data_IF_264227792336
#
_entry.id   IF_264227792336
#
_cell.length_a   1.000
_cell.length_b   1.000
_cell.length_c   1.000
_cell.angle_alpha   90.00
_cell.angle_beta   90.00
_cell.angle_gamma   90.00
#
_symmetry.space_group_name_H-M   'P 1'
#
loop_
_entity.id
_entity.type
_entity.pdbx_description
1 polymer ?
#
# COMPACT_ATOMS: atom_id res chain seq x y z
N UNK A 1 -28.38 10.80 10.42
CA UNK A 1 -27.57 11.49 9.71
C UNK A 1 -26.30 10.34 9.50
N UNK A 2 -26.31 9.24 8.63
CA UNK A 2 -25.02 8.46 8.68
C UNK A 2 -24.09 8.93 8.47
N UNK A 3 -22.89 9.36 9.49
CA UNK A 3 -22.06 9.95 8.94
C UNK A 3 -21.24 8.74 8.14
N UNK A 4 -20.94 8.99 6.50
CA UNK A 4 -20.04 8.02 5.51
C UNK A 4 -18.59 8.30 6.07
N UNK A 5 -18.41 7.37 6.61
CA UNK A 5 -17.00 7.11 6.79
C UNK A 5 -16.14 6.80 5.93
N UNK A 6 -14.88 7.90 5.92
CA UNK A 6 -13.78 7.55 4.28
C UNK A 6 -13.16 6.27 4.63
N UNK A 7 -13.23 5.40 3.49
CA UNK A 7 -13.24 4.01 3.30
C UNK A 7 -12.22 4.12 1.72
N UNK A 8 -10.68 3.45 1.57
CA UNK A 8 -10.27 3.03 0.59
C UNK A 8 -10.72 2.13 0.02
N UNK A 9 -10.99 2.44 -0.89
CA UNK A 9 -11.40 1.42 -2.79
C UNK A 9 -9.98 0.92 -2.74
N UNK A 10 -9.90 -0.46 -3.15
CA UNK A 10 -9.05 -1.05 -3.74
C UNK A 10 -9.26 -1.52 -5.08
N UNK A 11 -8.34 -1.82 -5.89
CA UNK A 11 -8.45 -2.22 -7.09
C UNK A 11 -7.50 -3.13 -7.78
N UNK A 12 -7.28 -4.24 -8.65
CA UNK A 12 -6.75 -4.66 -9.42
C UNK A 12 -7.11 -5.68 -10.85
N UNK A 13 -6.66 -4.99 -11.98
CA UNK A 13 -6.99 -5.42 -13.37
C UNK A 13 -5.71 -6.32 -13.56
N UNK A 14 -6.11 -7.50 -14.33
CA UNK A 14 -5.38 -8.44 -15.49
C UNK A 14 -6.67 -8.10 -16.68
N UNK A 15 -5.73 -8.81 -17.85
CA UNK A 15 -6.22 -8.75 -19.18
C UNK A 15 -5.45 -10.04 -19.64
N UNK A 16 -6.55 -11.50 -20.11
CA UNK A 16 -5.65 -12.58 -20.39
C UNK A 16 -6.16 -12.79 -21.65
N UNK A 17 -5.78 -13.42 -23.13
CA UNK A 17 -6.50 -13.83 -24.15
C UNK A 17 -6.82 -15.84 -23.40
N UNK A 18 -8.37 -15.61 -23.97
CA UNK A 18 -8.61 -17.16 -24.00
C UNK A 18 -8.84 -18.18 -25.19
N UNK A 19 -8.13 -18.86 -25.64
CA UNK A 19 -8.53 -19.86 -26.89
C UNK A 19 -9.90 -20.73 -26.62
N UNK A 20 -10.79 -20.27 -27.64
CA UNK A 20 -12.07 -20.71 -27.57
C UNK A 20 -12.53 -21.53 -28.69
N UNK A 21 -12.22 -22.62 -28.92
CA UNK A 21 -12.51 -23.60 -30.66
C UNK A 21 -11.22 -22.48 -31.56
N UNK A 22 -11.59 -21.50 -32.62
CA UNK A 22 -10.68 -20.92 -33.43
C UNK A 22 -10.12 -19.91 -33.44
N UNK A 23 -10.97 -19.60 -32.34
CA UNK A 23 -10.55 -17.50 -31.85
C UNK A 23 -9.94 -17.70 -30.58
N UNK A 24 -9.33 -16.37 -30.13
CA UNK A 24 -9.00 -15.65 -28.37
C UNK A 24 -9.73 -14.87 -28.98
N UNK A 25 -10.30 -15.50 -27.42
CA UNK A 25 -11.20 -13.98 -27.18
C UNK A 25 -10.81 -13.39 -25.59
N UNK A 26 -10.93 -12.01 -26.16
CA UNK A 26 -9.76 -11.37 -24.89
C UNK A 26 -10.72 -11.16 -23.63
N UNK A 27 -10.53 -11.80 -22.05
CA UNK A 27 -11.03 -11.79 -20.95
C UNK A 27 -10.51 -10.67 -20.00
N UNK A 28 -10.87 -9.58 -19.59
CA UNK A 28 -10.82 -8.61 -18.57
C UNK A 28 -11.55 -8.77 -17.76
N UNK A 29 -10.58 -8.96 -16.53
CA UNK A 29 -10.80 -9.65 -15.07
C UNK A 29 -10.63 -8.48 -14.26
N UNK A 30 -11.08 -8.08 -13.52
CA UNK A 30 -11.05 -7.11 -12.08
C UNK A 30 -11.04 -7.39 -10.55
N UNK A 31 -10.37 -7.25 -9.87
CA UNK A 31 -10.61 -7.64 -8.51
C UNK A 31 -10.91 -6.56 -7.52
N UNK A 32 -11.90 -6.02 -7.04
CA UNK A 32 -12.33 -4.87 -5.92
C UNK A 32 -12.63 -5.00 -5.16
N UNK A 33 -11.70 -4.40 -3.88
CA UNK A 33 -12.01 -4.72 -2.35
C UNK A 33 -12.44 -3.49 -1.61
N UNK A 34 -13.35 -3.55 -0.38
CA UNK A 34 -13.66 -2.31 0.19
C UNK A 34 -13.73 -2.70 1.68
N UNK A 35 -13.17 -1.58 3.02
CA UNK A 35 -13.61 -1.83 3.74
C UNK A 35 -15.23 -2.26 4.26
N UNK A 36 -15.23 -3.03 4.83
CA UNK A 36 -16.81 -2.73 5.35
C UNK A 36 -17.53 -1.85 5.97
N UNK A 37 -19.34 -1.18 6.27
CA UNK A 37 -19.12 0.14 6.75
C UNK A 37 -19.09 -0.74 8.18
N UNK A 38 -19.47 -2.00 8.55
CA UNK A 38 -19.27 -2.20 9.86
C UNK A 38 -17.63 -2.10 10.26
N UNK A 39 -16.48 -2.67 9.59
CA UNK A 39 -15.29 -2.72 9.93
C UNK A 39 -14.87 -1.04 10.20
N UNK A 40 -15.85 -0.20 9.51
CA UNK A 40 -15.27 1.06 9.89
C UNK A 40 -15.75 1.71 10.75
N UNK A 41 -17.21 1.58 11.43
CA UNK A 41 -17.74 2.01 12.03
C UNK A 41 -17.51 1.59 13.73
N UNK A 42 -16.58 0.33 13.60
CA UNK A 42 -15.82 -0.42 14.78
C UNK A 42 -14.61 0.73 15.16
N UNK A 43 -14.30 0.91 13.82
CA UNK A 43 -12.32 1.36 13.71
C UNK A 43 -12.76 2.78 14.58
N UNK A 44 -13.95 3.71 14.07
CA UNK A 44 -14.49 4.89 14.63
C UNK A 44 -14.88 4.92 16.12
N UNK A 45 -15.53 4.20 16.37
CA UNK A 45 -16.08 4.11 17.88
C UNK A 45 -15.15 3.80 19.02
N UNK A 46 -13.95 3.28 18.72
CA UNK A 46 -12.89 2.87 19.59
C UNK A 46 -12.31 4.61 19.95
N UNK A 47 -12.85 4.56 21.56
CA UNK A 47 -11.91 6.46 21.61
C UNK A 47 -10.42 6.13 22.52
N UNK A 48 -10.18 7.22 21.47
CA UNK A 48 -9.09 7.12 21.49
C UNK A 48 -8.72 7.56 22.87
N UNK A 49 -8.09 6.38 23.80
CA UNK A 49 -7.59 7.02 25.43
C UNK A 49 -6.73 8.55 25.07
N UNK A 50 -6.88 9.25 25.49
CA UNK A 50 -6.57 10.75 25.47
C UNK A 50 -5.54 10.46 26.56
N UNK A 51 -4.06 10.13 26.14
CA UNK A 51 -2.85 10.42 26.84
C UNK A 51 -2.58 12.28 26.50
N UNK A 52 -3.21 12.82 27.25
CA UNK A 52 -2.90 14.22 27.51
C UNK A 52 -4.19 15.43 28.14
N UNK A 53 -3.47 15.74 29.18
CA UNK A 53 -4.33 16.33 30.44
C UNK A 53 -4.86 17.87 29.21
N UNK A 54 -5.97 17.75 28.17
CA UNK A 54 -5.84 18.77 27.37
C UNK A 54 -7.05 18.57 26.11
N UNK A 55 -6.97 17.31 25.84
CA UNK A 55 -7.96 16.64 24.76
C UNK A 55 -7.17 17.32 23.02
N UNK A 56 -6.24 18.07 23.14
CA UNK A 56 -6.01 18.59 22.33
C UNK A 56 -4.87 17.54 20.87
N UNK A 57 -5.25 17.14 20.48
CA UNK A 57 -4.24 15.91 19.63
C UNK A 57 -2.82 16.29 19.51
N UNK A 58 -1.80 15.63 19.58
CA UNK A 58 -0.69 15.97 19.08
C UNK A 58 -0.11 15.41 18.07
N UNK A 59 -0.02 16.26 16.89
CA UNK A 59 0.20 15.95 15.57
C UNK A 59 1.46 15.12 15.51
N UNK A 60 1.79 14.24 14.66
CA UNK A 60 3.24 13.41 14.96
C UNK A 60 3.36 11.99 15.24
N UNK A 61 2.28 11.69 16.09
CA UNK A 61 1.95 9.78 16.87
C UNK A 61 1.10 9.37 15.52
N UNK A 62 1.91 8.64 14.55
CA UNK A 62 1.46 6.94 13.80
C UNK A 62 1.32 6.43 14.59
N UNK A 63 -0.22 6.83 15.59
CA UNK A 63 -1.54 5.50 16.26
C UNK A 63 -1.83 5.02 14.61
N UNK A 64 -1.83 3.68 14.74
CA UNK A 64 -2.78 2.57 13.86
C UNK A 64 -3.92 2.09 14.29
N UNK A 65 -4.86 1.73 14.24
CA UNK A 65 -5.60 0.72 14.52
C UNK A 65 -5.92 -0.19 13.88
N UNK A 66 -5.94 -1.69 14.26
CA UNK A 66 -6.28 -2.42 13.33
C UNK A 66 -7.65 -3.26 14.29
N UNK A 67 -7.79 -3.94 13.05
CA UNK A 67 -8.89 -4.92 13.72
C UNK A 67 -8.88 -5.81 12.68
N UNK A 68 -9.11 -7.13 12.67
CA UNK A 68 -9.38 -8.58 12.16
C UNK A 68 -11.15 -8.20 11.76
N UNK A 69 -11.32 -8.53 10.65
CA UNK A 69 -12.44 -8.39 10.14
C UNK A 69 -13.10 -8.93 8.49
N UNK A 70 -13.67 -9.92 8.02
CA UNK A 70 -14.07 -10.22 6.79
C UNK A 70 -14.03 -9.04 5.99
N UNK A 71 -13.39 -8.90 4.87
CA UNK A 71 -13.63 -7.66 4.04
C UNK A 71 -14.55 -8.34 2.67
N UNK A 72 -15.05 -7.27 1.99
CA UNK A 72 -15.41 -7.68 0.68
C UNK A 72 -14.58 -7.51 -0.18
N UNK A 73 -14.74 -8.94 -1.16
CA UNK A 73 -13.58 -9.07 -2.51
C UNK A 73 -14.69 -9.16 -3.50
N UNK A 74 -14.72 -8.59 -4.43
CA UNK A 74 -15.66 -8.91 -5.69
C UNK A 74 -14.83 -8.92 -6.62
N UNK A 75 -14.79 -10.10 -7.95
CA UNK A 75 -14.08 -10.24 -8.45
C UNK A 75 -15.30 -10.70 -9.81
N UNK A 76 -14.96 -9.60 -11.03
CA UNK A 76 -15.89 -9.83 -12.53
C UNK A 76 -14.44 -10.00 -13.54
N UNK A 77 -15.50 -10.88 -14.40
CA UNK A 77 -14.61 -11.47 -15.81
C UNK A 77 -15.28 -11.28 -16.59
N UNK A 78 -15.10 -10.51 -17.53
CA UNK A 78 -15.82 -9.79 -18.73
C UNK A 78 -15.70 -10.00 -19.57
N UNK A 79 -16.23 -10.43 -20.88
CA UNK A 79 -15.73 -10.49 -22.42
C UNK A 79 -15.13 -9.29 -22.98
N UNK A 80 -14.00 -9.13 -23.74
CA UNK A 80 -14.09 -7.86 -24.94
C UNK A 80 -15.47 -7.79 -25.88
N UNK A 81 -16.00 -6.59 -26.31
CA UNK A 81 -16.80 -6.27 -26.83
C UNK A 81 -16.49 -6.18 -28.45
N UNK A 82 -14.92 -6.49 -28.91
CA UNK A 82 -14.50 -6.57 -29.70
C UNK A 82 -14.24 -8.08 -30.23
N UNK A 83 -13.82 -8.83 -29.69
CA UNK A 83 -14.52 -10.08 -29.87
C UNK A 83 -16.01 -10.81 -29.87
N UNK A 84 -17.21 -10.03 -29.26
CA UNK A 84 -18.27 -10.41 -29.55
C UNK A 84 -18.76 -10.39 -30.86
N UNK A 85 -18.74 -11.30 -31.86
CA UNK A 85 -19.19 -11.50 -33.67
C UNK A 85 -20.68 -10.51 -33.01
N UNK A 86 -21.52 -10.34 -33.63
CA UNK A 86 -22.84 -9.91 -34.53
C UNK A 86 -23.56 -10.88 -33.97
N UNK A 87 -23.76 -10.75 -32.41
CA UNK A 87 -24.98 -11.87 -31.82
C UNK A 87 -26.67 -11.41 -32.47
N UNK A 88 -26.80 -12.41 -33.01
CA UNK A 88 -28.27 -12.86 -33.69
C UNK A 88 -28.75 -13.18 -32.34
N UNK A 89 -29.83 -13.04 -32.38
CA UNK A 89 -30.78 -13.69 -31.17
C UNK A 89 -30.71 -15.02 -30.53
N UNK A 90 -30.43 -15.45 -31.62
CA UNK A 90 -30.70 -17.25 -31.43
C UNK A 90 -29.09 -17.80 -31.30
N UNK A 91 -27.63 -16.87 -31.71
CA UNK A 91 -26.50 -17.36 -31.19
C UNK A 91 -26.48 -17.68 -29.44
N UNK A 92 -25.89 -18.45 -29.14
CA UNK A 92 -25.44 -19.03 -27.78
C UNK A 92 -24.90 -17.56 -27.22
N UNK A 93 -24.80 -17.35 -26.22
CA UNK A 93 -24.29 -16.05 -25.26
C UNK A 93 -23.01 -16.64 -24.69
N UNK A 94 -21.86 -16.29 -25.55
CA UNK A 94 -20.34 -16.59 -24.68
C UNK A 94 -20.25 -16.13 -23.00
N UNK A 95 -19.83 -16.20 -22.33
CA UNK A 95 -19.69 -16.07 -20.89
C UNK A 95 -18.22 -16.28 -20.16
N UNK A 96 -17.09 -15.82 -19.61
CA UNK A 96 -16.29 -16.20 -18.75
C UNK A 96 -16.62 -17.75 -17.98
N UNK A 97 -16.02 -18.55 -17.72
CA UNK A 97 -16.43 -19.23 -16.47
C UNK A 97 -15.34 -18.80 -15.00
N UNK A 98 -15.83 -19.16 -14.22
CA UNK A 98 -15.23 -18.94 -12.56
C UNK A 98 -13.91 -18.18 -12.98
N UNK A 99 -13.25 -19.16 -13.05
CA UNK A 99 -12.04 -19.45 -13.26
C UNK A 99 -11.21 -18.01 -14.29
N UNK A 100 -11.71 -17.54 -14.93
CA UNK A 100 -11.46 -16.62 -16.05
C UNK A 100 -10.80 -16.76 -16.81
N UNK A 101 -10.33 -18.27 -17.58
CA UNK A 101 -9.57 -18.88 -17.95
C UNK A 101 -10.21 -19.70 -19.01
N UNK A 102 -11.23 -19.63 -18.67
CA UNK A 102 -12.25 -20.73 -19.28
C UNK A 102 -13.72 -20.00 -20.05
N UNK A 103 -14.36 -20.46 -21.14
CA UNK A 103 -15.59 -19.81 -21.76
C UNK A 103 -16.78 -20.75 -22.09
N UNK A 104 -17.88 -20.38 -21.19
CA UNK A 104 -19.21 -20.76 -21.08
C UNK A 104 -19.73 -20.56 -22.10
N UNK A 105 -21.09 -21.28 -22.44
CA UNK A 105 -22.06 -20.80 -23.43
C UNK A 105 -23.60 -21.11 -22.13
N UNK A 106 -24.44 -19.45 -22.39
CA UNK A 106 -25.33 -19.75 -21.57
C UNK A 106 -26.55 -19.61 -22.45
N UNK A 107 -27.80 -19.87 -22.78
CA UNK A 107 -28.96 -20.00 -23.60
C UNK A 107 -28.61 -18.64 -24.75
N UNK A 108 -29.22 -18.80 -25.48
CA UNK A 108 -29.50 -17.40 -26.81
C UNK A 108 -30.27 -16.15 -26.07
N UNK A 109 -29.60 -15.44 -26.69
CA UNK A 109 -29.71 -13.66 -26.41
C UNK A 109 -31.86 -13.66 -26.61
N UNK A 110 -32.36 -14.51 -27.08
CA UNK A 110 -33.70 -14.67 -27.17
C UNK A 110 -34.19 -15.12 -26.07
N UNK A 111 -33.23 -16.26 -25.47
CA UNK A 111 -34.39 -16.50 -23.97
C UNK A 111 -33.67 -15.28 -22.85
N UNK A 112 -32.59 -14.90 -23.20
CA UNK A 112 -32.55 -14.16 -22.11
C UNK A 112 -33.58 -12.80 -22.28
N UNK A 113 -33.73 -12.39 -23.35
CA UNK A 113 -34.66 -11.42 -23.79
C UNK A 113 -36.72 -12.13 -23.57
N UNK A 114 -37.13 -12.96 -23.36
CA UNK A 114 -38.12 -13.83 -22.62
C UNK A 114 -38.22 -13.89 -21.39
N UNK A 115 -37.11 -14.17 -20.97
CA UNK A 115 -36.75 -14.51 -19.13
C UNK A 115 -37.36 -12.67 -19.20
N UNK A 116 -36.50 -11.61 -19.30
CA UNK A 116 -36.62 -10.51 -19.35
C UNK A 116 -38.35 -9.53 -19.32
N UNK A 117 -38.86 -10.39 -20.31
CA UNK A 117 -40.64 -10.34 -20.86
C UNK A 117 -41.18 -10.77 -19.81
N UNK A 118 -40.95 -12.19 -19.20
CA UNK A 118 -41.51 -12.60 -18.43
C UNK A 118 -41.58 -12.25 -17.05
N UNK A 119 -40.91 -11.55 -16.50
CA UNK A 119 -40.33 -10.77 -15.39
C UNK A 119 -41.18 -8.99 -15.51
N UNK A 120 -41.70 -9.13 -16.37
CA UNK A 120 -42.73 -7.74 -16.29
C UNK A 120 -41.87 -6.97 -17.17
N UNK A 121 -40.75 -7.31 -18.01
CA UNK A 121 -40.24 -6.42 -19.50
C UNK A 121 -41.51 -6.22 -20.25
N UNK A 122 -41.34 -5.21 -20.89
CA UNK A 122 -42.26 -4.39 -21.93
C UNK A 122 -41.41 -4.70 -23.21
N UNK A 123 -42.38 -5.49 -24.62
CA UNK A 123 -41.56 -5.40 -25.52
C UNK A 123 -41.69 -4.25 -26.68
N UNK A 124 -41.86 -2.73 -26.41
CA UNK A 124 -41.88 -1.71 -26.54
C UNK A 124 -40.55 -0.85 -25.80
N UNK A 125 -39.90 -1.58 -24.65
CA UNK A 125 -38.83 -1.52 -24.03
C UNK A 125 -38.07 -0.85 -25.10
N UNK A 126 -37.49 0.66 -25.19
CA UNK A 126 -35.79 0.37 -25.46
C UNK A 126 -34.90 -0.32 -25.52
N UNK A 127 -33.55 -0.83 -26.54
CA UNK A 127 -32.68 -2.11 -26.02
C UNK A 127 -32.18 -1.77 -25.65
N UNK A 128 -32.06 0.03 -25.32
CA UNK A 128 -30.60 0.65 -24.59
C UNK A 128 -31.05 0.69 -22.86
N UNK A 129 -32.34 0.93 -22.85
CA UNK A 129 -32.95 0.99 -21.79
C UNK A 129 -33.81 -0.73 -20.72
N UNK A 130 -32.75 -1.66 -21.33
CA UNK A 130 -33.01 -3.24 -20.83
C UNK A 130 -31.95 -3.19 -19.53
N UNK A 131 -32.34 -3.44 -18.53
CA UNK A 131 -31.42 -3.47 -17.61
C UNK A 131 -30.64 -4.75 -17.23
N UNK A 132 -29.44 -4.89 -16.89
CA UNK A 132 -28.48 -6.25 -17.24
C UNK A 132 -29.41 -7.03 -16.19
N UNK A 133 -29.25 -8.25 -17.33
CA UNK A 133 -30.07 -9.56 -17.06
C UNK A 133 -29.40 -10.56 -16.46
N UNK A 134 -29.65 -10.83 -15.18
CA UNK A 134 -28.42 -11.50 -13.93
C UNK A 134 -29.00 -12.88 -13.61
N UNK A 135 -28.17 -13.84 -14.60
CA UNK A 135 -28.17 -15.40 -14.50
C UNK A 135 -27.23 -16.14 -13.11
N UNK A 136 -27.50 -17.05 -12.24
CA UNK A 136 -26.59 -17.91 -11.48
C UNK A 136 -26.27 -18.64 -12.63
N UNK A 137 -24.42 -18.82 -12.45
CA UNK A 137 -23.38 -18.92 -13.20
C UNK A 137 -23.90 -20.90 -13.06
N UNK A 138 -24.36 -21.19 -14.18
CA UNK A 138 -24.61 -22.87 -14.77
C UNK A 138 -23.30 -23.85 -14.11
N UNK A 139 -22.52 -23.45 -13.63
CA UNK A 139 -21.16 -24.07 -13.15
C UNK A 139 -21.72 -24.89 -11.96
N UNK A 140 -21.04 -26.61 -11.92
CA UNK A 140 -22.22 -26.98 -10.86
C UNK A 140 -20.96 -26.55 -9.50
N UNK A 141 -22.24 -25.95 -8.70
CA UNK A 141 -21.20 -25.62 -7.33
C UNK A 141 -20.54 -23.88 -6.92
N UNK A 142 -20.82 -23.38 -8.40
CA UNK A 142 -20.38 -21.70 -8.38
C UNK A 142 -21.47 -20.90 -7.57
N UNK A 143 -21.11 -20.18 -6.94
CA UNK A 143 -21.62 -19.06 -6.38
C UNK A 143 -21.43 -18.01 -7.03
N UNK A 144 -21.17 -17.74 -8.85
CA UNK A 144 -21.42 -16.65 -8.98
C UNK A 144 -22.52 -16.40 -10.12
N UNK A 145 -22.54 -14.89 -10.50
CA UNK A 145 -23.46 -14.69 -11.16
C UNK A 145 -23.24 -14.47 -12.52
N UNK A 146 -23.53 -14.39 -13.41
CA UNK A 146 -23.67 -13.88 -15.23
C UNK A 146 -24.22 -12.68 -15.01
N UNK A 147 -23.92 -11.76 -15.89
CA UNK A 147 -24.64 -10.21 -16.11
C UNK A 147 -24.18 -10.24 -17.43
N UNK A 148 -26.20 -9.75 -18.42
CA UNK A 148 -25.96 -9.80 -19.89
C UNK A 148 -25.93 -8.11 -19.51
N UNK A 149 -25.31 -7.70 -20.40
CA UNK A 149 -25.30 -6.10 -20.29
C UNK A 149 -25.75 -6.09 -22.20
N UNK A 150 -26.88 -5.70 -23.01
CA UNK A 150 -27.45 -5.08 -23.73
C UNK A 150 -27.02 -3.93 -24.84
N UNK A 151 -26.35 -3.93 -25.39
CA UNK A 151 -26.43 -2.33 -26.03
C UNK A 151 -26.59 -2.65 -27.12
N UNK A 152 -27.14 -1.21 -27.88
CA UNK A 152 -27.27 -0.85 -29.05
C UNK A 152 -26.44 0.67 -29.42
N UNK A 153 -25.49 0.58 -30.62
CA UNK A 153 -24.27 1.73 -30.85
C UNK A 153 -24.82 1.76 -32.45
N UNK A 154 -25.97 1.29 -32.83
CA UNK A 154 -26.20 2.30 -34.03
C UNK A 154 -25.86 3.33 -34.37
N UNK A 155 -24.86 3.92 -35.30
CA UNK A 155 -25.16 5.26 -36.02
C UNK A 155 -26.18 6.31 -36.28
N UNK A 156 -27.11 6.04 -35.53
CA UNK A 156 -28.49 6.69 -36.20
C UNK A 156 -29.19 7.07 -34.92
N UNK A 157 -30.15 7.51 -35.01
CA UNK A 157 -31.02 8.52 -33.72
C UNK A 157 -32.51 7.32 -33.67
N UNK A 158 -32.87 6.39 -34.41
CA UNK A 158 -33.70 5.13 -34.50
C UNK A 158 -33.22 4.24 -33.61
N UNK A 159 -34.01 4.84 -32.42
CA UNK A 159 -34.07 3.87 -30.75
C UNK A 159 -34.96 2.78 -31.15
N UNK A 160 -34.32 1.46 -31.49
CA UNK A 160 -35.07 -0.10 -31.32
C UNK A 160 -35.25 -0.33 -29.96
N UNK A 161 -36.62 -1.17 -30.59
CA UNK A 161 -37.33 -1.78 -29.12
C UNK A 161 -37.19 -3.16 -29.20
N UNK A 162 -37.32 -3.83 -28.20
CA UNK A 162 -37.77 -5.04 -28.00
C UNK A 162 -38.24 -6.06 -29.06
N UNK A 163 -39.24 -5.43 -29.83
CA UNK A 163 -40.33 -5.83 -30.46
C UNK A 163 -39.59 -6.05 -31.83
N UNK A 164 -38.71 -5.04 -32.53
CA UNK A 164 -38.07 -4.94 -33.58
C UNK A 164 -37.35 -5.74 -33.81
N UNK A 165 -36.19 -6.35 -32.34
CA UNK A 165 -35.31 -7.37 -32.12
C UNK A 165 -35.66 -8.71 -32.56
N UNK A 166 -37.02 -9.27 -32.27
CA UNK A 166 -37.44 -10.25 -31.95
C UNK A 166 -38.19 -10.51 -33.08
N UNK A 167 -38.44 -9.84 -34.21
CA UNK A 167 -39.32 -9.66 -35.19
C UNK A 167 -38.32 -9.92 -36.33
N UNK A 168 -36.99 -10.00 -35.92
CA UNK A 168 -35.47 -10.50 -36.99
C UNK A 168 -35.53 -8.93 -37.70
N UNK A 169 -36.24 -7.75 -37.97
CA UNK A 169 -35.98 -6.56 -38.71
C UNK A 169 -34.94 -6.28 -38.72
N UNK A 170 -33.71 -6.37 -37.88
CA UNK A 170 -32.17 -5.68 -37.75
C UNK A 170 -31.66 -6.70 -38.17
N UNK A 171 -32.06 -7.81 -39.03
CA UNK A 171 -31.18 -8.60 -39.61
C UNK A 171 -31.53 -8.60 -41.02
N UNK A 172 -32.96 -7.95 -41.57
CA UNK A 172 -33.38 -7.52 -42.56
C UNK A 172 -32.84 -6.50 -43.45
N UNK A 173 -32.85 -5.61 -42.33
CA UNK A 173 -32.58 -3.68 -42.86
C UNK A 173 -31.56 -3.00 -43.26
N UNK A 174 -30.15 -3.85 -43.37
CA UNK A 174 -29.35 -3.13 -43.87
C UNK A 174 -27.84 -4.04 -43.59
N UNK A 175 -27.14 -4.43 -45.19
CA UNK A 175 -25.75 -4.40 -45.35
C UNK A 175 -24.53 -3.89 -44.43
N UNK A 176 -24.80 -3.29 -43.24
CA UNK A 176 -23.92 -2.26 -42.90
C UNK A 176 -22.89 -3.01 -42.05
N UNK A 177 -21.63 -2.67 -42.33
CA UNK A 177 -20.69 -3.49 -42.28
C UNK A 177 -20.03 -3.73 -40.66
N UNK A 178 -21.24 -2.58 -39.69
CA UNK A 178 -20.58 -2.66 -38.21
C UNK A 178 -21.91 -3.02 -37.47
N UNK A 179 -21.60 -4.23 -36.65
CA UNK A 179 -23.21 -4.76 -35.71
C UNK A 179 -22.96 -3.53 -35.13
N UNK A 180 -24.68 -3.02 -35.29
CA UNK A 180 -25.05 -2.29 -33.96
C UNK A 180 -25.76 -3.13 -32.60
N UNK A 181 -25.99 -3.89 -32.62
CA UNK A 181 -26.29 -4.51 -31.52
C UNK A 181 -25.21 -5.56 -30.70
N UNK A 182 -24.62 -5.28 -29.56
CA UNK A 182 -23.78 -5.70 -29.00
C UNK A 182 -23.87 -6.49 -27.46
N UNK A 183 -23.82 -7.56 -27.22
CA UNK A 183 -24.02 -8.17 -26.16
C UNK A 183 -22.52 -8.50 -25.10
N UNK A 184 -22.47 -8.37 -24.18
CA UNK A 184 -21.09 -8.35 -22.71
C UNK A 184 -21.75 -8.94 -21.78
N UNK A 185 -21.09 -10.15 -22.05
CA UNK A 185 -21.20 -11.13 -20.37
C UNK A 185 -20.11 -10.71 -19.47
N UNK A 186 -20.04 -10.60 -18.32
CA UNK A 186 -19.54 -10.33 -17.35
C UNK A 186 -20.12 -11.30 -15.81
N UNK A 187 -19.33 -12.31 -15.59
CA UNK A 187 -18.98 -13.28 -14.69
C UNK A 187 -18.79 -12.76 -13.63
N UNK A 188 -19.52 -12.47 -12.71
CA UNK A 188 -18.97 -11.94 -10.94
C UNK A 188 -19.40 -13.15 -9.88
N UNK A 189 -18.11 -13.22 -9.33
CA UNK A 189 -18.32 -13.66 -7.56
C UNK A 189 -18.17 -12.61 -6.83
N UNK A 190 -18.57 -12.61 -5.22
CA UNK A 190 -18.79 -11.97 -3.94
C UNK A 190 -18.50 -12.50 -3.33
N UNK A 191 -17.24 -12.58 -2.21
CA UNK A 191 -16.87 -13.27 -1.08
C UNK A 191 -16.34 -12.61 0.09
N UNK A 192 -16.90 -12.98 1.32
CA UNK A 192 -16.02 -12.67 2.06
C UNK A 192 -14.79 -13.15 2.57
N UNK A 193 -13.62 -11.75 2.72
CA UNK A 193 -12.51 -12.57 2.93
C UNK A 193 -11.38 -12.22 4.12
N UNK A 194 -11.22 -13.08 5.03
CA UNK A 194 -10.61 -12.46 6.24
C UNK A 194 -10.12 -11.51 6.19
N UNK A 195 -9.52 -10.60 6.39
CA UNK A 195 -9.03 -9.64 6.41
C UNK A 195 -8.27 -8.72 7.72
N UNK A 196 -7.28 -7.58 7.57
CA UNK A 196 -6.80 -6.85 8.58
C UNK A 196 -7.26 -5.57 8.12
N UNK A 197 -8.02 -4.70 8.57
CA UNK A 197 -8.83 -3.32 8.38
C UNK A 197 -7.79 -2.06 9.19
N UNK A 198 -7.45 -1.73 8.90
CA UNK A 198 -6.45 -0.26 9.56
C UNK A 198 -7.24 1.05 9.14
N UNK A 199 -7.18 1.79 10.78
CA UNK A 199 -7.50 2.89 10.15
C UNK A 199 -6.24 3.92 10.51
N UNK A 200 -6.14 4.65 9.47
CA UNK A 200 -4.78 5.61 9.44
C UNK A 200 -5.34 7.08 8.75
N UNK A 201 -4.39 7.94 9.05
CA UNK A 201 -4.69 9.13 8.69
C UNK A 201 -3.67 9.20 7.46
N UNK A 202 -4.85 9.73 6.11
CA UNK A 202 -4.33 10.25 4.86
C UNK A 202 -4.59 11.19 4.52
N UNK A 203 -3.30 12.24 4.23
CA UNK A 203 -3.74 13.39 4.10
C UNK A 203 -4.78 14.17 4.50
N UNK A 204 -4.46 14.08 6.34
CA UNK A 204 -5.29 14.85 7.41
C UNK A 204 -6.73 14.50 7.59
N UNK A 205 -7.16 13.47 7.00
CA UNK A 205 -7.91 12.72 7.33
C UNK A 205 -7.78 11.21 7.43
N UNK A 206 -8.82 11.18 8.48
CA UNK A 206 -8.98 9.16 8.94
C UNK A 206 -9.59 8.57 8.13
N UNK A 207 -8.88 7.75 7.11
CA UNK A 207 -9.52 6.87 6.53
C UNK A 207 -9.05 5.14 6.65
N UNK A 208 -10.36 4.58 7.06
CA UNK A 208 -10.38 2.99 7.26
C UNK A 208 -9.66 2.20 5.71
N UNK A 209 -8.62 1.51 5.89
CA UNK A 209 -7.75 0.85 4.45
C UNK A 209 -7.90 -0.55 5.35
N UNK A 210 -7.86 -1.84 4.18
CA UNK A 210 -7.42 -3.16 4.13
C UNK A 210 -5.70 -3.03 3.44
N UNK A 211 -5.87 -4.22 3.66
CA UNK A 211 -3.93 -4.80 3.27
C UNK A 211 -4.09 -4.92 1.93
N UNK A 212 -3.10 -5.08 0.89
CA UNK A 212 -3.20 -5.59 -0.18
C UNK A 212 -4.33 -6.85 -0.30
N UNK A 213 -4.58 -6.62 -2.15
CA UNK A 213 -5.21 -7.82 -2.38
C UNK A 213 -3.90 -9.00 -2.35
N UNK A 214 -4.20 -9.69 -1.86
CA UNK A 214 -3.73 -10.95 -1.97
C UNK A 214 -3.80 -11.06 -3.19
N UNK A 215 -2.89 -11.33 -4.51
CA UNK A 215 -2.85 -12.19 -5.62
C UNK A 215 -3.47 -13.16 -5.97
N UNK A 216 -4.72 -13.10 -6.09
CA UNK A 216 -6.01 -14.23 -6.22
C UNK A 216 -5.32 -14.85 -7.79
N UNK A 217 -3.93 -15.11 -8.24
CA UNK A 217 -4.13 -16.03 -9.55
C UNK A 217 -5.27 -16.89 -9.02
N UNK A 218 -5.88 -16.57 -10.37
CA UNK A 218 -7.17 -18.04 -10.66
C UNK A 218 -7.85 -18.65 -9.77
N UNK A 219 -7.95 -18.62 -8.36
CA UNK A 219 -8.64 -19.52 -7.85
C UNK A 219 -8.99 -18.87 -6.31
N UNK A 220 -10.22 -18.75 -6.13
CA UNK A 220 -10.61 -17.99 -5.26
C UNK A 220 -10.05 -19.05 -3.44
N UNK A 221 -8.74 -17.71 -3.03
CA UNK A 221 -8.42 -18.60 -1.48
C UNK A 221 -9.46 -19.70 -0.86
N UNK A 222 -9.10 -20.57 -0.46
CA UNK A 222 -9.30 -21.56 0.42
C UNK A 222 -10.49 -21.20 1.69
N UNK A 223 -10.16 -19.84 2.20
CA UNK A 223 -10.40 -19.03 3.32
C UNK A 223 -11.69 -18.45 3.32
N UNK A 224 -12.17 -18.65 2.20
CA UNK A 224 -13.34 -17.17 1.28
C UNK A 224 -14.58 -17.77 1.67
N UNK A 225 -15.98 -16.83 1.91
CA UNK A 225 -16.75 -17.51 2.00
C UNK A 225 -17.82 -16.94 0.74
N UNK A 226 -18.49 -17.62 -0.23
CA UNK A 226 -19.22 -17.10 -1.09
C UNK A 226 -20.34 -15.86 -0.31
N UNK A 227 -20.94 -14.72 -1.20
CA UNK A 227 -21.67 -14.43 -0.81
C UNK A 227 -22.81 -14.49 -2.23
N UNK A 228 -23.51 -15.11 -1.79
CA UNK A 228 -24.89 -15.61 -2.73
C UNK A 228 -25.57 -13.93 -2.41
N UNK A 229 -26.32 -13.51 -3.17
CA UNK A 229 -26.74 -12.25 -3.61
C UNK A 229 -28.08 -12.49 -4.56
N UNK A 230 -29.23 -12.23 -4.75
CA UNK A 230 -30.20 -11.90 -5.53
C UNK A 230 -30.19 -10.42 -6.14
N UNK A 231 -29.13 -10.42 -7.23
CA UNK A 231 -28.86 -9.11 -7.63
C UNK A 231 -30.02 -8.32 -8.49
N UNK A 232 -31.37 -9.11 -8.65
CA UNK A 232 -32.07 -8.46 -9.24
C UNK A 232 -33.17 -7.40 -8.37
N UNK A 233 -32.71 -8.06 -6.82
CA UNK A 233 -33.75 -7.63 -5.61
C UNK A 233 -32.73 -5.69 -5.88
N UNK A 234 -31.70 -5.78 -5.70
CA UNK A 234 -30.88 -4.36 -5.74
C UNK A 234 -31.56 -3.82 -6.58
N UNK A 235 -32.26 -2.95 -6.21
CA UNK A 235 -32.62 -1.77 -6.97
C UNK A 235 -31.48 -0.56 -7.33
N UNK A 236 -30.22 -0.70 -6.92
CA UNK A 236 -29.25 0.23 -7.49
C UNK A 236 -28.71 -0.54 -8.89
N UNK A 237 -29.04 -2.01 -9.09
CA UNK A 237 -27.98 -2.07 -10.06
C UNK A 237 -28.93 -2.72 -10.90
N UNK A 238 -30.19 -2.65 -10.96
CA UNK A 238 -31.31 -3.27 -12.34
C UNK A 238 -32.12 -2.15 -12.58
N UNK A 239 -30.89 -1.01 -12.42
CA UNK A 239 -31.49 0.95 -13.45
C UNK A 239 -30.92 0.51 -14.60
N UNK A 240 -31.52 0.80 -16.06
CA UNK A 240 -30.86 1.28 -17.15
C UNK A 240 -30.00 2.12 -17.44
N UNK A 241 -30.05 3.44 -16.44
CA UNK A 241 -28.59 3.84 -15.95
C UNK A 241 -27.65 2.65 -15.51
N UNK A 242 -27.32 2.42 -15.14
CA UNK A 242 -26.39 1.22 -14.84
C UNK A 242 -26.06 0.82 -15.75
N UNK A 243 -27.09 -0.06 -16.26
CA UNK A 243 -26.71 -1.07 -17.86
C UNK A 243 -25.53 -0.31 -18.62
N UNK A 244 -26.07 1.16 -18.95
CA UNK A 244 -25.39 2.00 -19.68
C UNK A 244 -24.06 2.55 -19.36
N UNK A 245 -23.96 2.94 -17.76
CA UNK A 245 -23.00 3.30 -17.36
C UNK A 245 -21.49 2.36 -17.27
N UNK A 246 -22.06 0.86 -17.02
CA UNK A 246 -21.50 -0.21 -17.32
C UNK A 246 -20.69 -0.97 -18.64
N UNK A 247 -21.53 -0.19 -19.73
CA UNK A 247 -21.29 -0.46 -21.04
C UNK A 247 -21.01 0.45 -22.27
N UNK A 248 -20.98 1.85 -21.83
CA UNK A 248 -20.77 3.01 -22.62
C UNK A 248 -19.15 2.76 -22.72
N UNK A 249 -18.39 2.36 -22.25
CA UNK A 249 -16.88 2.75 -22.02
C UNK A 249 -15.96 1.75 -21.82
N UNK A 250 -16.09 0.40 -23.45
CA UNK A 250 -15.86 -1.03 -23.25
C UNK A 250 -14.51 -0.95 -22.62
N UNK A 251 -12.95 -0.31 -22.61
CA UNK A 251 -12.25 -0.16 -21.43
C UNK A 251 -12.06 -0.71 -20.39
N UNK A 252 -13.18 -0.50 -19.55
CA UNK A 252 -13.00 -0.29 -18.19
C UNK A 252 -14.02 -1.08 -17.66
N UNK A 253 -15.03 -1.43 -17.82
CA UNK A 253 -16.33 -2.50 -17.41
C UNK A 253 -15.94 -3.33 -16.04
N UNK A 254 -15.39 -3.88 -16.16
CA UNK A 254 -14.97 -5.10 -15.13
C UNK A 254 -14.45 -4.09 -14.16
N UNK A 255 -13.71 -3.11 -14.15
CA UNK A 255 -13.04 -2.65 -12.54
C UNK A 255 -14.32 -1.66 -12.25
N UNK A 256 -15.42 -1.03 -13.34
CA UNK A 256 -16.23 -0.77 -13.20
C UNK A 256 -17.55 -1.47 -12.09
N UNK A 257 -17.70 -2.15 -12.88
CA UNK A 257 -18.69 -3.42 -12.26
C UNK A 257 -18.27 -3.98 -10.86
N UNK A 258 -16.54 -4.46 -10.60
CA UNK A 258 -16.13 -5.15 -9.45
C UNK A 258 -16.54 -3.70 -8.39
N UNK A 259 -16.07 -2.67 -8.68
CA UNK A 259 -16.27 -1.88 -7.86
C UNK A 259 -17.37 -1.17 -7.75
N UNK A 260 -18.45 -1.11 -8.32
CA UNK A 260 -19.85 -0.74 -8.01
C UNK A 260 -20.68 -1.84 -7.38
N UNK A 261 -20.22 -3.11 -7.30
CA UNK A 261 -20.79 -4.28 -6.45
C UNK A 261 -20.07 -4.54 -5.18
N UNK A 262 -18.65 -4.24 -4.72
CA UNK A 262 -17.54 -4.06 -4.07
C UNK A 262 -18.45 -3.35 -2.79
N UNK A 263 -18.88 -1.86 -3.49
CA UNK A 263 -19.39 -0.98 -2.64
C UNK A 263 -20.69 -1.02 -2.29
N UNK A 264 -21.65 -1.91 -3.10
CA UNK A 264 -23.07 -2.02 -2.20
C UNK A 264 -22.76 -3.19 -1.70
N UNK A 265 -21.98 -4.18 -1.81
CA UNK A 265 -21.73 -5.50 -0.48
C UNK A 265 -20.96 -4.96 0.83
N UNK A 266 -20.20 -4.29 0.43
CA UNK A 266 -19.75 -3.49 1.73
C UNK A 266 -20.72 -2.67 2.65
N UNK A 267 -21.79 -2.00 1.89
CA UNK A 267 -22.74 -1.37 2.13
C UNK A 267 -24.13 -2.57 2.94
N UNK A 268 -24.34 -3.73 2.75
CA UNK A 268 -25.12 -4.79 3.22
C UNK A 268 -25.28 -4.30 5.13
N UNK A 269 -26.50 -4.22 5.39
CA UNK A 269 -26.60 -3.95 7.09
C UNK A 269 -26.05 -5.31 7.49
N UNK A 270 -25.36 -5.62 8.56
CA UNK A 270 -24.88 -6.30 9.35
C UNK A 270 -25.84 -6.40 10.63
N UNK A 271 -26.42 -5.38 10.55
CA UNK A 271 -27.01 -5.01 11.64
C UNK A 271 -27.96 -6.13 11.89
N UNK A 272 -28.71 -6.07 11.05
CA UNK A 272 -30.03 -7.03 10.99
C UNK A 272 -29.68 -8.53 11.48
N UNK A 273 -28.49 -8.72 11.08
CA UNK A 273 -28.12 -9.59 11.63
C UNK A 273 -27.35 -10.77 12.72
N UNK A 274 -26.97 -8.93 13.60
CA UNK A 274 -26.78 -9.07 14.84
C UNK A 274 -27.94 -9.04 15.66
N UNK A 275 -28.87 -8.13 15.36
CA UNK A 275 -30.11 -8.32 16.17
C UNK A 275 -30.60 -9.63 16.31
N UNK A 276 -30.27 -10.54 15.35
CA UNK A 276 -31.13 -11.78 15.32
C UNK A 276 -30.49 -12.80 16.12
N UNK A 277 -29.21 -12.45 16.32
CA UNK A 277 -28.29 -13.40 16.94
C UNK A 277 -28.30 -13.02 18.41
N UNK A 278 -29.11 -12.18 19.03
CA UNK A 278 -29.61 -11.50 20.84
C UNK A 278 -30.29 -12.71 21.44
N UNK A 279 -30.18 -14.55 21.12
CA UNK A 279 -30.05 -15.30 21.93
C UNK A 279 -28.94 -15.63 22.68
N UNK A 280 -28.78 -17.07 23.13
CA UNK A 280 -27.74 -17.23 24.42
C UNK A 280 -26.73 -17.74 23.39
N UNK A 281 -26.41 -17.67 22.30
CA UNK A 281 -25.46 -17.60 21.30
C UNK A 281 -23.94 -17.13 21.98
N UNK A 282 -22.76 -17.54 21.79
CA UNK A 282 -21.60 -17.13 22.66
C UNK A 282 -21.18 -15.76 21.36
N UNK A 283 -20.69 -14.64 21.67
CA UNK A 283 -20.38 -13.67 20.95
C UNK A 283 -19.45 -14.14 19.98
N UNK A 284 -19.51 -12.84 19.23
CA UNK A 284 -17.64 -12.99 18.23
C UNK A 284 -17.02 -12.25 18.64
N UNK A 285 -15.98 -12.64 19.47
CA UNK A 285 -14.79 -11.96 20.08
C UNK A 285 -14.20 -11.43 18.77
N UNK A 286 -14.42 -10.26 18.89
CA UNK A 286 -12.89 -8.89 17.61
C UNK A 286 -12.25 -8.62 18.54
N UNK A 287 -11.31 -9.08 17.81
CA UNK A 287 -9.58 -8.49 18.20
C UNK A 287 -8.88 -7.15 17.66
N UNK A 288 -9.25 -6.16 18.89
CA UNK A 288 -8.44 -5.12 17.90
C UNK A 288 -7.29 -4.83 18.65
N UNK A 289 -6.53 -4.35 17.49
CA UNK A 289 -4.59 -4.44 17.92
C UNK A 289 -4.36 -2.69 17.72
N UNK A 290 -4.07 -2.10 19.27
CA UNK A 290 -3.48 -0.35 18.77
C UNK A 290 -1.90 -0.80 18.45
N UNK A 291 -1.35 -0.53 17.13
CA UNK A 291 -0.07 -0.23 17.31
C UNK A 291 0.34 1.21 16.75
N UNK A 292 1.25 1.32 17.38
CA UNK A 292 2.03 2.53 18.06
C UNK A 292 3.23 2.36 17.15
N UNK A 293 3.79 3.22 16.08
CA UNK A 293 4.85 3.43 15.55
C UNK A 293 5.59 4.26 16.66
N UNK A 294 6.63 4.08 17.25
CA UNK A 294 7.50 5.16 17.62
C UNK A 294 8.88 4.40 17.00
N UNK A 295 9.79 5.38 17.05
CA UNK A 295 11.27 4.80 17.08
C UNK A 295 11.35 4.59 18.46
N UNK A 296 11.28 2.82 18.66
CA UNK A 296 11.81 2.21 19.65
C UNK A 296 13.12 1.35 19.12
N UNK A 297 14.00 2.05 20.40
CA UNK A 297 15.48 0.48 19.85
C UNK A 297 14.91 -1.08 20.42
N UNK A 298 14.31 -1.72 18.99
CA UNK A 298 13.92 -2.73 19.56
C UNK A 298 14.95 -3.66 19.68
N UNK A 299 14.85 -4.37 20.87
CA UNK A 299 16.14 -5.07 21.62
C UNK A 299 16.08 -6.40 21.06
N UNK A 300 14.57 -6.77 19.66
CA UNK A 300 14.76 -8.30 19.49
C UNK A 300 15.50 -8.55 18.42
N UNK A 301 16.40 -7.55 18.08
CA UNK A 301 16.83 -7.71 16.60
C UNK A 301 18.43 -7.88 16.90
N UNK A 302 18.77 -8.74 16.79
CA UNK A 302 20.77 -9.57 16.47
C UNK A 302 21.87 -8.51 16.33
N UNK A 303 20.99 -7.74 15.63
CA UNK A 303 21.90 -6.50 15.56
C UNK A 303 22.30 -5.54 16.98
N UNK A 304 21.00 -5.31 17.04
CA UNK A 304 21.23 -4.81 18.39
C UNK A 304 21.59 -5.30 19.63
N UNK A 305 20.91 -6.41 20.24
CA UNK A 305 21.88 -7.23 21.00
C UNK A 305 22.99 -7.52 21.16
N UNK A 306 23.88 -7.56 19.67
CA UNK A 306 25.25 -7.15 19.70
C UNK A 306 25.76 -6.25 19.99
N UNK A 307 25.23 -5.13 19.90
CA UNK A 307 25.32 -3.73 19.70
C UNK A 307 25.36 -3.67 21.54
N UNK A 308 24.48 -3.68 22.07
CA UNK A 308 24.17 -3.49 23.45
C UNK A 308 25.42 -4.74 24.41
N UNK A 309 25.59 -6.06 23.81
CA UNK A 309 27.01 -6.77 24.48
C UNK A 309 27.59 -5.99 24.18
N UNK A 310 28.57 -5.89 23.16
CA UNK A 310 29.54 -4.95 23.23
C UNK A 310 30.16 -3.81 24.01
N UNK A 311 28.73 -2.54 24.27
CA UNK A 311 28.62 -1.27 24.34
C UNK A 311 29.33 -1.75 25.90
N UNK A 312 28.31 -2.69 26.72
CA UNK A 312 28.04 -3.52 27.83
C UNK A 312 29.78 -3.89 28.48
N UNK A 313 30.25 -4.58 27.26
CA UNK A 313 31.71 -5.10 27.75
C UNK A 313 32.40 -3.92 27.84
N UNK A 314 32.44 -2.92 26.68
CA UNK A 314 33.45 -1.74 26.76
C UNK A 314 33.05 -0.89 27.93
N UNK A 315 31.90 -0.39 29.06
CA UNK A 315 31.61 -0.04 30.03
C UNK A 315 32.13 -0.71 31.08
N UNK A 316 32.57 -1.92 31.20
CA UNK A 316 32.83 -3.04 32.27
C UNK A 316 34.24 -3.01 32.40
N UNK A 317 34.52 -2.94 31.39
CA UNK A 317 36.54 -2.82 30.75
C UNK A 317 37.04 -1.74 31.44
N UNK A 318 36.06 -0.23 31.33
CA UNK A 318 36.45 0.86 31.24
C UNK A 318 36.47 1.42 33.00
N UNK A 319 35.16 0.42 33.52
CA UNK A 319 34.91 0.58 35.01
C UNK A 319 35.73 0.04 35.77
N UNK A 320 36.36 -1.05 35.37
CA UNK A 320 37.13 -2.25 35.80
C UNK A 320 38.79 -1.44 36.08
N UNK A 321 39.05 -0.70 34.65
CA UNK A 321 40.22 0.34 34.55
C UNK A 321 40.20 1.59 35.47
N UNK A 322 39.22 2.30 35.73
CA UNK A 322 38.77 2.97 36.99
C UNK A 322 38.98 2.53 38.41
N UNK A 323 38.69 1.34 38.60
CA UNK A 323 38.56 0.90 39.50
C UNK A 323 39.80 0.23 40.10
N UNK A 324 40.75 -0.01 39.30
CA UNK A 324 42.14 -0.45 39.02
C UNK A 324 42.75 0.92 39.26
N UNK A 325 42.73 2.34 38.76
CA UNK A 325 43.47 3.43 39.13
C UNK A 325 43.19 3.89 39.96
N UNK A 326 41.97 3.52 40.63
CA UNK A 326 41.91 4.47 42.05
C UNK A 326 42.30 3.74 43.52
N UNK A 327 42.35 2.11 43.03
CA UNK A 327 42.94 1.08 43.87
C UNK A 327 44.53 1.03 43.83
N UNK A 328 45.19 1.18 42.54
CA UNK A 328 46.50 1.11 42.69
C UNK A 328 46.84 2.35 42.80
N UNK A 329 46.20 3.83 43.30
CA UNK A 329 46.98 5.11 43.51
C UNK A 329 47.82 5.21 42.00
N UNK A 330 48.31 5.06 40.96
CA UNK A 330 49.24 5.28 40.17
C UNK A 330 47.92 6.03 38.86
N UNK A 331 47.92 6.78 38.93
CA UNK A 331 47.37 7.48 37.79
C UNK A 331 48.38 7.63 36.51
N UNK A 332 48.32 7.07 35.48
CA UNK A 332 49.26 7.08 34.35
C UNK A 332 49.35 8.32 33.76
N UNK A 333 49.93 9.15 34.31
CA UNK A 333 50.46 10.61 33.86
C UNK A 333 50.88 11.01 32.53
N UNK A 334 50.96 9.86 31.63
CA UNK A 334 51.18 10.23 30.31
C UNK A 334 50.76 10.85 29.26
N UNK A 335 49.25 11.20 29.57
CA UNK A 335 48.54 12.55 28.85
C UNK A 335 47.99 13.37 29.62
N UNK A 336 48.38 13.66 30.87
CA UNK A 336 47.95 14.39 32.42
C UNK A 336 47.80 15.99 31.76
N UNK A 337 48.72 16.53 31.35
CA UNK A 337 49.05 17.66 31.17
C UNK A 337 48.73 17.96 29.71
N UNK A 338 48.04 19.10 29.39
CA UNK A 338 47.42 20.31 28.56
C UNK A 338 49.12 20.73 27.76
N UNK A 339 50.08 20.47 28.31
CA UNK A 339 51.05 21.03 28.32
C UNK A 339 52.18 20.14 27.23
N UNK A 340 52.43 19.42 27.67
CA UNK A 340 52.99 17.90 26.89
C UNK A 340 52.17 17.28 25.30
N UNK A 341 51.03 17.48 25.13
CA UNK A 341 50.14 17.98 24.15
C UNK A 341 50.67 19.27 23.23
N UNK A 342 51.15 20.37 23.97
CA UNK A 342 51.43 21.30 23.27
C UNK A 342 53.29 21.47 22.87
N UNK A 343 53.84 20.73 23.94
CA UNK A 343 55.08 20.52 23.47
C UNK A 343 55.31 19.27 22.34
N UNK A 344 54.59 18.29 22.37
CA UNK A 344 54.49 17.25 20.99
C UNK A 344 54.25 18.09 19.89
N UNK A 345 53.43 19.34 20.13
CA UNK A 345 53.02 19.69 18.88
C UNK A 345 54.03 21.28 18.35
N UNK A 346 54.97 21.27 19.27
CA UNK A 346 56.10 22.26 19.43
C UNK A 346 57.20 21.29 18.78
N UNK A 347 57.12 20.29 19.00
CA UNK A 347 58.66 19.22 18.12
C UNK A 347 57.85 18.75 16.67
N UNK A 348 57.37 19.38 15.82
CA UNK A 348 57.14 19.42 14.79
C UNK A 348 58.50 18.93 13.74
N UNK A 349 59.67 19.97 14.23
CA UNK A 349 60.84 19.35 13.73
C UNK A 349 62.21 18.95 14.55
N UNK A 350 62.61 17.89 14.27
CA UNK A 350 63.74 17.04 15.38
C UNK A 350 64.93 18.25 15.80
N UNK A 351 64.92 18.88 16.70
CA UNK A 351 66.20 19.36 17.47
C UNK A 351 67.40 18.25 17.29
N UNK A 352 68.63 18.68 17.16
CA UNK A 352 69.54 17.47 17.59
C UNK A 352 70.04 17.53 18.88
N UNK A 353 69.42 18.22 19.89
CA UNK A 353 69.80 18.65 21.27
C UNK A 353 68.79 18.08 21.98
N UNK A 354 67.50 17.25 21.37
CA UNK A 354 66.46 17.12 22.34
C UNK A 354 65.92 15.34 21.70
N UNK A 355 67.07 14.73 21.12
CA UNK A 355 67.13 13.81 20.41
C UNK A 355 66.48 12.13 20.94
N UNK A 356 66.29 12.17 22.32
CA UNK A 356 65.25 11.15 23.51
C UNK A 356 64.41 11.68 23.74
N UNK A 357 63.73 12.90 23.64
CA UNK A 357 62.03 13.34 24.50
C UNK A 357 61.67 13.07 23.62
N UNK A 358 60.75 12.36 23.85
CA UNK A 358 59.45 11.53 23.85
C UNK A 358 58.16 11.12 24.88
N UNK A 359 57.28 11.71 25.09
CA UNK A 359 56.21 11.93 26.13
C UNK A 359 55.96 11.59 27.35
N UNK A 360 56.84 12.38 27.91
CA UNK A 360 57.11 11.96 30.02
C UNK A 360 58.27 13.03 30.03
N UNK A 361 57.92 14.31 30.42
CA UNK A 361 59.00 15.49 30.11
C UNK A 361 58.38 15.46 32.17
N UNK A 362 59.15 14.82 32.74
CA UNK A 362 58.71 15.39 33.90
C UNK A 362 59.95 16.15 34.76
N UNK A 363 60.54 17.27 34.05
CA UNK A 363 61.49 17.84 34.78
C UNK A 363 61.46 20.13 34.30
N UNK A 364 61.21 20.21 35.53
CA UNK A 364 60.72 21.87 35.64
C UNK A 364 61.71 22.18 35.29
N UNK A 365 63.20 21.73 34.60
CA UNK A 365 64.51 22.64 33.97
C UNK A 365 63.57 22.49 32.42
N UNK A 366 63.15 21.36 31.76
CA UNK A 366 62.58 21.79 30.72
C UNK A 366 62.10 22.53 29.84
N UNK A 367 60.92 22.81 31.08
CA UNK A 367 59.88 24.31 30.79
C UNK A 367 60.54 25.30 30.92
N UNK A 368 61.72 25.76 32.12
CA UNK A 368 62.23 26.88 32.07
C UNK A 368 63.70 27.23 30.81
N UNK A 369 63.35 26.50 30.04
CA UNK A 369 64.38 26.44 28.89
C UNK A 369 63.78 27.68 28.11
N UNK A 370 64.65 28.98 27.76
CA UNK A 370 64.48 30.07 26.97
C UNK A 370 64.01 29.62 25.45
N UNK A 371 62.61 29.89 25.08
CA UNK A 371 62.62 29.48 23.40
C UNK A 371 62.35 31.51 22.70
N UNK A 372 63.43 31.03 22.08
CA UNK A 372 62.93 32.62 21.23
C UNK A 372 61.73 32.38 19.75
N UNK A 373 61.01 33.25 19.32
CA UNK A 373 60.40 32.73 17.99
C UNK A 373 60.96 33.34 17.49
N UNK A 374 61.27 33.22 16.07
CA UNK A 374 62.34 33.18 14.58
C UNK A 374 61.56 32.90 13.66
N UNK A 375 61.39 33.93 12.33
CA UNK A 375 61.38 33.77 10.87
C UNK A 375 62.24 32.47 10.06
N UNK A 376 61.97 31.66 9.84
CA UNK A 376 62.40 30.87 8.94
C UNK A 376 62.30 31.03 7.43
N UNK A 377 63.67 31.41 6.55
CA UNK A 377 63.75 31.55 5.46
C UNK A 377 62.65 31.36 3.93
N UNK A 378 61.80 30.18 4.61
CA UNK A 378 60.44 30.29 3.66
C UNK A 378 59.28 30.37 4.77
N UNK A 379 59.67 32.22 5.57
CA UNK A 379 58.34 32.64 5.68
C UNK A 379 57.43 32.21 6.84
N UNK A 380 58.28 30.92 7.59
CA UNK A 380 57.24 30.61 8.59
C UNK A 380 58.11 31.03 9.88
N UNK A 381 57.23 30.89 11.06
CA UNK A 381 57.09 30.87 13.01
C UNK A 381 57.67 30.02 13.18
N UNK A 382 59.13 29.46 13.96
CA UNK A 382 59.84 28.52 14.68
C UNK A 382 60.15 29.04 15.52
N UNK A 383 60.01 28.13 16.61
CA UNK A 383 60.25 28.39 18.22
C UNK A 383 62.24 27.37 17.61
N UNK A 384 62.92 28.11 18.55
CA UNK A 384 64.19 28.03 18.61
C UNK A 384 64.79 28.54 20.13
N UNK A 385 65.36 26.64 20.70
CA UNK A 385 65.83 26.75 22.20
C UNK A 385 67.03 27.77 21.33
N UNK A 386 67.32 28.51 23.35
CA UNK A 386 68.67 29.46 22.81
C UNK A 386 69.99 28.57 22.90
N UNK A 387 70.07 27.00 22.94
CA UNK A 387 71.38 26.45 22.93
C UNK A 387 71.20 25.52 21.33
N UNK A 388 70.86 25.80 20.66
CA UNK A 388 70.21 25.06 19.69
C UNK A 388 72.15 25.89 18.79
N UNK A 389 72.56 24.91 18.06
CA UNK A 389 73.98 25.57 17.85
C UNK A 389 74.00 26.81 16.90
N UNK A 390 75.18 27.78 17.01
CA UNK A 390 74.74 29.16 16.74
C UNK A 390 74.91 29.07 14.61
N UNK A 391 75.13 28.34 14.37
CA UNK A 391 74.81 28.01 13.08
C UNK A 391 73.61 27.57 12.53
N UNK A 392 72.85 27.27 13.22
CA UNK A 392 71.23 27.35 12.83
C UNK A 392 70.74 28.80 13.08
N UNK A 393 70.99 29.32 14.10
CA UNK A 393 70.79 31.17 14.68
C UNK A 393 71.29 32.10 13.45
N UNK A 394 72.17 31.71 12.51
CA UNK A 394 72.55 32.68 11.45
C UNK A 394 71.55 32.56 10.18
N UNK A 395 70.88 31.64 10.35
CA UNK A 395 69.66 31.44 9.12
C UNK A 395 68.54 31.96 9.22
N UNK A 396 68.50 32.05 10.42
CA UNK A 396 66.56 32.50 11.25
C UNK A 396 66.74 33.96 11.60
N UNK A 397 65.63 34.74 11.22
CA UNK A 397 65.38 36.50 10.95
C UNK A 397 64.69 36.60 12.59
N UNK A 398 64.88 37.61 13.32
CA UNK A 398 64.24 38.28 14.34
C UNK A 398 62.92 38.35 13.60
N UNK A 399 61.71 38.19 14.53
CA UNK A 399 60.19 38.38 14.34
C UNK A 399 60.14 40.74 13.83
N UNK A 400 59.94 40.86 12.92
CA UNK A 400 59.26 42.26 12.85
C UNK A 400 58.21 42.46 13.27
N UNK A 401 57.99 43.32 13.92
CA UNK A 401 56.39 44.25 14.81
C UNK A 401 56.07 44.12 13.47
N UNK A 402 54.30 44.04 13.45
CA UNK A 402 53.59 44.34 12.37
C UNK A 402 53.71 43.52 11.32
N UNK A 403 54.02 42.78 10.68
CA UNK A 403 54.27 41.79 9.67
C UNK A 403 54.37 40.57 9.55
N UNK A 404 52.82 40.17 8.88
CA UNK A 404 52.41 39.06 8.87
C UNK A 404 53.72 37.81 8.33
N UNK A 405 53.50 37.00 8.58
CA UNK A 405 55.13 36.00 8.01
C UNK A 405 53.88 34.45 7.69
#
# INVERSE_FOLDING_TARGET
MVHLTSRVLRYTRTQKEVSSGQRNILVRSANATIPTQLSAQVLYQIPFTKYGRGGTWIPGTDITRSIKLPRVTVTAHCLSADDTQQTTLDTPVAYSLDDGDSIGTIPSLRNLIQQFLDHGGSRDTPVNAIPPLWLASPEPGSSSVVGSFIQNDCAGSKQYVISDLLLNELNLSMPLSDPCLYTKTCTVAAFWEPSQHELAADSGSWVVRTGSLSNLDHGLPKTTRPISADLDSITGLNTPSFGALIGKDFQFDSTRLAVALATVFSEIPWKEQIQSAWGDEPYTVIEIALTRLGYGYETSSISTRLSLIVIMAYCMVAVGYITYLLSSGHASTAWCSATEIIVLALQSKRSEHLRHVSAGINSIETYQEPVGIRVSDRNHLELVFERESSNQLRKLRRVGLNKAY
#
